data_IF_325604810711
#
_entry.id   IF_325604810711
#
_cell.length_a   1.000
_cell.length_b   1.000
_cell.length_c   1.000
_cell.angle_alpha   90.00
_cell.angle_beta   90.00
_cell.angle_gamma   90.00
#
_symmetry.space_group_name_H-M   'P 1'
#
loop_
_entity.id
_entity.type
_entity.pdbx_description
1 polymer ?
#
# COMPACT_ATOMS: atom_id res chain seq x y z
N UNK A 1 27.50 -3.96 -11.68
CA UNK A 1 26.34 -3.79 -12.48
C UNK A 1 25.59 -4.43 -11.46
N UNK A 2 25.76 -6.00 -10.51
CA UNK A 2 25.10 -6.63 -9.55
C UNK A 2 24.47 -5.53 -8.56
N UNK A 3 25.39 -4.37 -8.09
CA UNK A 3 24.60 -4.25 -6.91
C UNK A 3 23.30 -3.30 -6.93
N UNK A 4 22.94 -2.70 -8.70
CA UNK A 4 22.48 -1.90 -8.90
C UNK A 4 21.12 -2.78 -9.09
N UNK A 5 21.36 -4.67 -9.71
CA UNK A 5 20.31 -5.96 -10.20
C UNK A 5 20.34 -5.43 -8.33
N UNK A 6 20.74 -6.27 -7.72
CA UNK A 6 20.45 -6.33 -5.65
C UNK A 6 19.74 -5.47 -5.23
N UNK A 7 19.91 -4.13 -5.24
CA UNK A 7 19.07 -2.95 -5.07
C UNK A 7 17.68 -2.87 -5.12
N UNK A 8 17.79 -2.87 -6.90
CA UNK A 8 16.67 -3.37 -7.44
C UNK A 8 15.47 -4.20 -6.62
N UNK A 9 16.18 -5.45 -6.26
CA UNK A 9 15.53 -6.42 -5.80
C UNK A 9 15.33 -6.02 -4.76
N UNK A 10 15.50 -5.57 -4.27
CA UNK A 10 15.53 -5.12 -2.74
C UNK A 10 14.35 -4.31 -2.26
N UNK A 11 14.42 -2.83 -3.45
CA UNK A 11 13.39 -2.48 -3.01
C UNK A 11 11.91 -2.81 -3.97
N UNK A 12 12.23 -3.43 -5.12
CA UNK A 12 11.22 -4.15 -5.48
C UNK A 12 10.33 -5.46 -4.14
N UNK A 13 11.21 -5.88 -3.12
CA UNK A 13 10.82 -6.76 -2.64
C UNK A 13 10.43 -6.74 -1.19
N UNK A 14 11.30 -5.43 -0.36
CA UNK A 14 10.75 -4.85 0.98
C UNK A 14 9.91 -3.79 1.00
N UNK A 15 9.99 -3.46 -0.07
CA UNK A 15 8.72 -1.88 0.09
C UNK A 15 7.18 -2.71 -0.16
N UNK A 16 6.88 -4.13 -0.57
CA UNK A 16 5.60 -4.92 -0.61
C UNK A 16 5.65 -5.22 1.05
N UNK A 17 6.50 -5.45 1.39
CA UNK A 17 6.09 -6.18 3.53
C UNK A 17 5.99 -5.31 4.10
N UNK A 18 6.96 -4.06 4.13
CA UNK A 18 6.73 -2.89 5.21
C UNK A 18 5.18 -2.12 4.82
N UNK A 19 4.89 -2.01 3.38
CA UNK A 19 3.28 -1.37 3.49
C UNK A 19 1.75 -2.06 3.98
N UNK A 20 2.41 -3.45 3.47
CA UNK A 20 1.47 -4.92 3.29
C UNK A 20 1.58 -5.27 4.88
N UNK A 21 1.49 -4.22 5.61
CA UNK A 21 1.60 -4.99 7.33
C UNK A 21 0.71 -6.06 7.41
N UNK A 22 0.50 -6.81 6.82
CA UNK A 22 -1.13 -7.66 7.21
C UNK A 22 -0.34 -8.90 6.20
N UNK A 23 0.44 -9.34 7.07
CA UNK A 23 0.84 -11.50 6.49
C UNK A 23 -0.53 -11.85 6.61
N UNK A 24 -0.31 -12.43 5.04
CA UNK A 24 -2.13 -13.32 5.02
C UNK A 24 -1.93 -14.62 5.12
N UNK A 25 -2.53 -14.92 5.84
CA UNK A 25 -3.14 -16.30 6.66
C UNK A 25 -3.97 -17.02 5.79
N UNK A 26 -3.97 -18.39 5.78
CA UNK A 26 -5.19 -19.39 5.47
C UNK A 26 -6.30 -18.35 5.98
N UNK A 27 -7.56 -18.53 5.16
CA UNK A 27 -8.75 -18.06 4.56
C UNK A 27 -10.04 -18.81 5.65
N UNK A 28 -9.72 -18.48 7.16
CA UNK A 28 -11.25 -18.57 7.99
C UNK A 28 -12.19 -18.75 7.01
N UNK A 29 -13.68 -19.23 6.84
CA UNK A 29 -14.32 -19.19 6.06
C UNK A 29 -15.54 -17.87 6.82
N UNK A 30 -15.70 -16.58 5.74
CA UNK A 30 -17.17 -16.17 6.27
C UNK A 30 -17.22 -14.61 5.47
N UNK A 31 -15.95 -14.04 4.95
CA UNK A 31 -16.16 -12.72 3.99
C UNK A 31 -15.32 -13.03 3.05
N UNK A 32 -15.39 -12.73 1.67
CA UNK A 32 -14.65 -12.63 0.57
C UNK A 32 -14.06 -11.57 0.91
N UNK A 33 -13.06 -11.52 0.12
CA UNK A 33 -11.38 -10.88 0.15
C UNK A 33 -12.01 -9.70 -0.67
N UNK A 34 -11.65 -8.22 -0.73
CA UNK A 34 -12.05 -6.82 -1.09
C UNK A 34 -11.35 -7.49 -2.17
N UNK A 35 -12.08 -6.82 -3.65
CA UNK A 35 -11.51 -7.32 -5.22
C UNK A 35 -10.71 -5.82 -5.32
N UNK A 36 -9.21 -6.07 -5.67
CA UNK A 36 -8.57 -5.25 -6.24
C UNK A 36 -8.94 -4.71 -7.73
N UNK A 37 -8.26 -3.32 -8.20
CA UNK A 37 -8.63 -2.87 -9.74
C UNK A 37 -8.13 -3.88 -10.60
N UNK A 38 -8.06 -3.88 -11.65
CA UNK A 38 -7.62 -5.16 -12.68
C UNK A 38 -6.39 -4.30 -13.13
N UNK A 39 -5.74 -5.08 -13.84
CA UNK A 39 -3.89 -4.56 -14.39
C UNK A 39 -3.95 -3.26 -15.15
N UNK A 40 -5.19 -4.01 -16.22
CA UNK A 40 -5.78 -2.14 -17.44
C UNK A 40 -5.89 -1.62 -16.65
N UNK A 41 -7.13 -1.14 -15.67
CA UNK A 41 -7.09 -0.04 -14.77
C UNK A 41 -5.85 0.70 -13.28
N UNK A 42 -4.84 0.02 -13.30
CA UNK A 42 -3.87 0.35 -13.00
C UNK A 42 -2.75 0.68 -13.79
N UNK A 43 -3.05 0.30 -15.36
CA UNK A 43 -1.65 0.81 -16.15
C UNK A 43 -2.54 2.34 -16.89
N UNK A 44 -4.12 2.39 -16.54
CA UNK A 44 -4.44 3.49 -17.23
C UNK A 44 -4.24 4.92 -16.20
N UNK A 45 -3.83 4.32 -14.76
CA UNK A 45 -2.98 5.74 -14.19
C UNK A 45 -2.02 5.97 -14.11
N UNK A 46 -0.93 4.90 -14.36
CA UNK A 46 0.61 4.33 -14.68
C UNK A 46 0.96 3.48 -15.79
N UNK A 47 0.95 4.11 -17.15
CA UNK A 47 1.05 3.62 -18.68
C UNK A 47 2.33 2.71 -18.50
N UNK A 48 3.15 3.17 -17.51
CA UNK A 48 4.45 2.03 -17.88
C UNK A 48 4.32 0.23 -16.90
N UNK A 49 3.01 0.38 -16.64
CA UNK A 49 2.96 -0.85 -15.81
C UNK A 49 2.12 -1.47 -17.08
N UNK A 50 1.78 -1.35 -18.34
CA UNK A 50 0.69 -1.86 -19.21
C UNK A 50 1.63 -3.32 -19.08
N UNK A 51 0.73 -4.43 -19.51
CA UNK A 51 1.31 -5.38 -19.23
C UNK A 51 2.42 -6.03 -18.28
N UNK A 52 2.39 -5.56 -17.17
CA UNK A 52 2.63 -6.01 -16.03
C UNK A 52 1.75 -6.74 -14.91
N UNK A 53 2.25 -7.99 -15.11
CA UNK A 53 1.90 -9.02 -14.01
C UNK A 53 2.04 -8.91 -12.69
N UNK A 54 1.08 -8.71 -11.85
CA UNK A 54 0.88 -8.08 -10.17
C UNK A 54 1.50 -9.16 -9.56
N UNK A 55 2.16 -9.10 -8.55
CA UNK A 55 2.10 -10.32 -7.73
C UNK A 55 1.24 -9.97 -6.93
N UNK A 56 0.06 -10.66 -6.73
CA UNK A 56 -1.32 -10.95 -5.93
C UNK A 56 -1.12 -11.59 -4.37
N UNK A 57 -1.70 -11.42 -3.58
CA UNK A 57 -1.50 -12.10 -1.85
C UNK A 57 -2.72 -11.33 -1.76
N UNK A 58 -3.30 -12.62 -1.32
CA UNK A 58 -4.75 -12.37 -0.40
C UNK A 58 -5.09 -13.04 0.40
N UNK A 59 -6.05 -13.11 1.65
CA UNK A 59 -6.28 -14.09 3.12
C UNK A 59 -7.08 -12.83 3.90
N UNK A 60 -7.02 -13.79 5.45
CA UNK A 60 -6.95 -13.33 6.12
C UNK A 60 -5.58 -12.47 6.82
N UNK A 61 -5.88 -10.84 7.12
CA UNK A 61 -5.57 -9.97 7.79
C UNK A 61 -4.66 -10.74 8.92
N UNK A 62 -3.06 -10.50 9.25
CA UNK A 62 -2.77 -11.30 10.18
C UNK A 62 -1.92 -10.41 11.21
N UNK A 63 -2.02 -9.51 12.43
CA UNK A 63 -1.22 -8.98 13.32
C UNK A 63 -0.12 -9.03 12.85
N UNK A 64 0.67 -7.65 12.75
CA UNK A 64 2.02 -7.85 12.65
C UNK A 64 2.52 -7.62 14.04
N UNK A 65 3.98 -7.16 14.36
CA UNK A 65 4.57 -6.70 15.38
C UNK A 65 4.41 -5.28 15.85
N UNK A 66 3.67 -4.73 14.54
CA UNK A 66 3.51 -3.16 14.45
C UNK A 66 2.09 -2.95 15.08
N UNK A 67 0.87 -3.98 14.97
CA UNK A 67 -0.15 -3.73 15.07
C UNK A 67 -1.20 -4.69 16.04
N UNK A 68 -2.13 -4.33 17.08
CA UNK A 68 -2.73 -5.03 17.84
C UNK A 68 -3.30 -5.75 17.16
N UNK A 69 -3.58 -7.27 17.42
CA UNK A 69 -4.70 -8.09 16.97
C UNK A 69 -5.86 -7.77 16.87
N UNK A 70 -6.45 -7.33 17.94
CA UNK A 70 -8.04 -6.58 17.79
C UNK A 70 -8.44 -6.18 16.73
N UNK A 71 -7.42 -4.86 15.98
CA UNK A 71 -7.68 -4.05 15.21
C UNK A 71 -7.99 -5.13 14.11
N UNK A 72 -7.28 -5.78 13.43
CA UNK A 72 -7.45 -6.73 12.27
C UNK A 72 -8.06 -8.14 12.33
N UNK A 73 -8.51 -8.24 13.95
CA UNK A 73 -8.95 -9.78 13.94
C UNK A 73 -10.09 -9.83 12.95
N UNK A 74 -10.48 -10.96 12.24
CA UNK A 74 -11.38 -11.40 11.19
C UNK A 74 -11.42 -10.59 10.08
N UNK A 75 -10.51 -9.44 9.81
CA UNK A 75 -10.41 -8.75 8.57
C UNK A 75 -9.70 -9.99 7.55
N UNK A 76 -10.38 -9.30 6.20
CA UNK A 76 -9.65 -10.31 4.98
C UNK A 76 -8.88 -9.16 4.56
N UNK A 77 -7.84 -9.60 3.46
CA UNK A 77 -7.12 -8.81 2.75
C UNK A 77 -6.64 -8.72 1.37
N UNK A 78 -6.55 -8.25 0.51
CA UNK A 78 -5.82 -8.45 -0.89
C UNK A 78 -4.87 -6.78 -1.06
N UNK A 79 -3.92 -7.18 -1.54
CA UNK A 79 -2.81 -6.46 -1.75
C UNK A 79 -2.40 -7.27 -3.83
N UNK A 80 -1.79 -5.94 -4.59
CA UNK A 80 -1.10 -6.43 -5.61
C UNK A 80 -0.12 -5.43 -5.53
N UNK A 81 1.08 -5.84 -5.74
CA UNK A 81 2.14 -4.91 -6.46
C UNK A 81 2.71 -4.77 -7.86
N UNK A 82 3.20 -4.05 -8.40
CA UNK A 82 3.31 -3.46 -9.59
C UNK A 82 4.58 -2.99 -9.86
N UNK A 83 5.45 -3.73 -10.45
CA UNK A 83 6.88 -2.97 -10.60
C UNK A 83 7.38 -3.65 -12.20
N UNK A 84 7.62 -2.86 -12.71
CA UNK A 84 8.46 -3.24 -14.15
C UNK A 84 9.44 -3.27 -13.96
N UNK A 85 10.36 -2.09 -13.51
CA UNK A 85 11.79 -2.06 -13.75
C UNK A 85 12.31 -1.24 -12.48
N UNK A 86 13.53 -1.01 -12.18
CA UNK A 86 13.79 0.14 -11.23
C UNK A 86 12.91 1.42 -11.05
N UNK A 87 12.17 1.52 -9.64
CA UNK A 87 11.46 2.61 -9.67
C UNK A 87 12.09 3.69 -9.89
N UNK A 88 11.45 5.30 -10.01
CA UNK A 88 11.58 6.17 -10.45
C UNK A 88 10.45 7.30 -10.20
N UNK A 89 10.39 8.33 -10.01
CA UNK A 89 9.72 9.29 -9.51
C UNK A 89 8.65 9.31 -10.86
N UNK A 90 8.91 9.23 -11.85
CA UNK A 90 8.13 9.27 -13.22
C UNK A 90 7.90 7.82 -13.56
N UNK A 91 8.42 6.79 -13.20
CA UNK A 91 8.16 5.12 -13.34
C UNK A 91 7.66 4.60 -11.99
N UNK A 92 6.96 4.84 -10.69
CA UNK A 92 7.13 4.50 -9.60
C UNK A 92 6.84 2.71 -9.75
N UNK A 93 7.12 2.10 -9.17
CA UNK A 93 6.47 0.80 -8.57
C UNK A 93 5.28 1.06 -7.41
N UNK A 94 4.00 0.49 -7.60
CA UNK A 94 3.15 0.70 -7.47
C UNK A 94 2.28 -0.34 -6.63
N UNK A 95 1.82 -0.24 -5.35
CA UNK A 95 1.01 -1.25 -4.51
C UNK A 95 -0.71 -0.85 -4.39
N UNK A 96 -1.05 -1.33 -5.01
CA UNK A 96 -2.98 -1.27 -4.57
C UNK A 96 -3.30 -2.68 -3.26
N UNK A 97 -3.79 -1.77 -2.14
CA UNK A 97 -4.17 -2.56 -1.10
C UNK A 97 -5.45 -2.27 -0.66
N UNK A 98 -5.93 -3.80 -0.13
CA UNK A 98 -7.89 -3.74 0.16
C UNK A 98 -8.13 -4.39 1.26
N UNK A 99 -8.62 -3.78 2.80
CA UNK A 99 -8.90 -4.63 3.85
C UNK A 99 -10.74 -3.96 4.12
N UNK A 100 -10.67 -5.43 4.42
CA UNK A 100 -12.33 -5.65 4.66
C UNK A 100 -12.24 -6.14 6.49
N UNK A 101 -12.94 -4.97 7.06
CA UNK A 101 -13.30 -5.05 8.57
C UNK A 101 -14.29 -5.39 8.60
N UNK A 102 -14.26 -6.15 10.25
CA UNK A 102 -15.58 -6.58 10.69
C UNK A 102 -16.63 -5.29 10.57
N UNK A 103 -16.15 -4.25 11.06
CA UNK A 103 -17.27 -3.00 11.37
C UNK A 103 -16.63 -1.86 10.55
N UNK A 104 -17.17 -1.13 10.42
CA UNK A 104 -16.90 0.46 10.32
C UNK A 104 -15.79 1.49 11.02
N UNK A 105 -16.42 1.14 12.79
CA UNK A 105 -15.59 1.44 13.57
C UNK A 105 -14.55 1.24 13.61
N UNK A 106 -14.10 -0.45 13.80
CA UNK A 106 -12.69 -1.10 13.31
C UNK A 106 -11.41 -0.23 11.86
N UNK A 107 -12.32 -0.34 11.02
CA UNK A 107 -11.76 0.51 9.50
C UNK A 107 -11.46 1.68 9.79
N UNK A 108 -12.09 2.53 11.01
CA UNK A 108 -11.95 3.96 11.05
C UNK A 108 -10.56 3.88 12.12
N UNK A 109 -10.53 3.18 13.29
CA UNK A 109 -9.59 2.71 14.44
C UNK A 109 -8.08 2.52 13.61
N UNK A 110 -8.49 1.48 12.66
CA UNK A 110 -7.36 1.46 11.82
C UNK A 110 -6.60 2.22 10.80
N UNK A 111 -7.41 3.08 10.10
CA UNK A 111 -7.31 4.03 8.89
C UNK A 111 -6.33 4.98 10.88
N UNK A 112 -7.10 5.12 11.74
CA UNK A 112 -6.53 6.58 12.36
C UNK A 112 -4.97 6.06 13.01
N UNK A 113 -4.65 4.93 13.11
CA UNK A 113 -3.30 4.00 13.19
C UNK A 113 -2.30 4.05 11.82
N UNK A 114 -2.91 4.39 10.67
CA UNK A 114 -2.15 3.74 9.58
C UNK A 114 -0.35 4.90 9.94
N UNK A 115 -0.47 5.45 10.06
CA UNK A 115 1.20 6.33 9.71
C UNK A 115 1.70 5.59 10.43
N UNK A 116 1.28 5.73 12.16
CA UNK A 116 2.53 4.65 12.79
C UNK A 116 2.64 3.30 12.49
N UNK A 117 1.30 2.79 11.90
CA UNK A 117 1.90 1.22 11.55
C UNK A 117 2.76 1.27 10.75
N UNK A 118 2.76 1.95 9.20
CA UNK A 118 3.80 2.13 8.39
C UNK A 118 5.00 2.36 8.51
N UNK A 119 5.29 3.42 9.74
CA UNK A 119 6.34 3.92 9.92
C UNK A 119 7.28 2.19 11.16
N UNK A 120 6.22 1.71 11.98
CA UNK A 120 6.87 0.65 12.97
C UNK A 120 6.77 -0.40 12.18
N UNK A 121 6.46 -1.21 11.00
CA UNK A 121 6.69 -1.93 10.21
C UNK A 121 8.05 -1.75 9.32
N UNK A 122 7.73 -0.28 8.70
CA UNK A 122 9.26 -0.09 8.58
C UNK A 122 10.54 -0.01 8.96
N UNK A 123 10.39 0.55 10.05
CA UNK A 123 11.90 0.38 11.09
C UNK A 123 12.11 -1.06 11.46
N UNK A 124 10.79 -1.96 11.83
CA UNK A 124 11.01 -3.46 11.45
C UNK A 124 11.93 -4.07 10.71
N UNK A 125 11.73 -3.72 9.91
CA UNK A 125 12.74 -4.00 8.50
C UNK A 125 13.74 -3.23 8.66
N UNK A 126 14.45 -2.63 9.82
CA UNK A 126 15.51 -2.00 9.53
C UNK A 126 15.62 -0.48 8.48
N UNK A 127 14.69 -0.16 7.97
CA UNK A 127 14.68 1.19 7.69
C UNK A 127 14.40 1.96 8.91
N UNK A 128 15.37 3.57 8.81
CA UNK A 128 14.52 4.35 8.96
C UNK A 128 13.61 5.23 7.87
N UNK A 129 12.43 5.96 8.57
CA UNK A 129 11.38 6.16 8.20
C UNK A 129 10.99 7.84 8.59
N UNK A 130 10.75 8.51 7.42
CA UNK A 130 9.75 9.35 7.81
C UNK A 130 8.64 9.75 6.90
N UNK A 131 7.83 10.62 7.48
CA UNK A 131 6.44 11.11 6.86
C UNK A 131 5.52 12.24 6.76
N UNK A 132 5.42 12.91 6.39
CA UNK A 132 4.60 13.81 6.51
C UNK A 132 3.61 13.60 5.66
N UNK A 133 2.13 13.56 6.29
CA UNK A 133 1.16 13.52 6.48
C UNK A 133 0.33 14.99 5.44
N UNK A 134 -0.70 14.70 4.55
CA UNK A 134 -1.41 16.01 3.87
C UNK A 134 -2.79 15.31 3.52
N UNK A 135 -3.58 16.06 3.16
CA UNK A 135 -5.02 15.77 3.21
C UNK A 135 -5.03 15.87 1.54
N UNK A 136 -5.85 15.07 0.81
CA UNK A 136 -6.40 15.50 -0.41
C UNK A 136 -7.73 15.22 -0.15
N UNK A 137 -8.70 15.86 -1.66
CA UNK A 137 -9.67 15.47 -1.81
C UNK A 137 -10.42 14.15 -2.82
N UNK A 138 -11.16 13.09 -2.08
CA UNK A 138 -11.80 12.21 -3.13
C UNK A 138 -12.82 11.86 -2.39
N UNK A 139 -14.03 11.99 -3.60
CA UNK A 139 -15.77 11.99 -3.42
C UNK A 139 -15.98 10.37 -2.75
N UNK A 140 -16.74 9.96 -2.74
CA UNK A 140 -17.29 9.38 -1.93
C UNK A 140 -16.73 8.13 -0.96
N UNK A 141 -15.97 8.73 0.09
CA UNK A 141 -14.82 8.02 0.59
C UNK A 141 -15.83 8.91 1.97
N UNK A 142 -15.43 7.92 3.53
CA UNK A 142 -15.79 8.54 4.86
C UNK A 142 -14.24 9.13 5.22
N UNK A 143 -13.42 8.64 5.14
CA UNK A 143 -11.93 9.49 5.19
C UNK A 143 -10.71 9.08 4.77
N UNK A 144 -9.82 9.97 5.21
CA UNK A 144 -8.44 10.08 3.90
C UNK A 144 -7.39 10.22 4.84
N UNK A 145 -6.36 10.05 4.42
CA UNK A 145 -5.00 9.87 5.12
C UNK A 145 -4.43 9.93 3.77
N UNK A 146 -3.22 11.23 3.59
CA UNK A 146 -2.05 11.05 2.46
C UNK A 146 -0.56 11.41 3.36
N UNK A 147 0.01 10.35 3.18
CA UNK A 147 1.41 10.39 3.26
C UNK A 147 2.69 10.37 1.98
N UNK A 148 3.18 11.55 2.13
CA UNK A 148 4.25 11.45 1.85
C UNK A 148 5.80 10.93 2.50
N UNK A 149 6.24 9.61 1.99
CA UNK A 149 7.01 9.07 3.07
C UNK A 149 8.47 8.78 2.85
N UNK A 150 9.53 8.55 3.23
CA UNK A 150 10.82 8.45 2.81
C UNK A 150 11.47 7.61 3.42
N UNK A 151 12.04 6.85 3.04
CA UNK A 151 13.07 5.34 3.52
C UNK A 151 14.10 5.39 3.54
N UNK A 152 15.04 5.03 4.59
CA UNK A 152 16.09 4.72 3.90
C UNK A 152 16.96 3.46 4.65
N UNK A 153 17.80 2.96 4.33
CA UNK A 153 18.45 1.78 4.51
C UNK A 153 19.86 1.76 3.75
N UNK A 154 21.17 1.50 4.10
CA UNK A 154 22.41 1.00 3.49
C UNK A 154 22.56 1.81 2.76
N UNK A 155 22.72 3.32 2.25
CA UNK A 155 22.85 4.55 1.61
C UNK A 155 21.95 4.45 0.28
N UNK A 156 20.95 3.47 0.38
CA UNK A 156 19.29 3.18 -0.09
C UNK A 156 18.66 4.68 -0.26
N UNK A 157 17.68 5.59 -0.69
CA UNK A 157 16.95 5.80 -0.26
C UNK A 157 15.59 6.30 -1.08
N UNK A 158 14.37 6.06 -0.24
CA UNK A 158 13.05 5.39 -1.15
C UNK A 158 12.16 6.67 -0.44
N UNK A 159 11.42 7.23 -1.70
CA UNK A 159 10.34 8.28 -1.67
C UNK A 159 9.27 7.75 -1.68
N UNK A 160 7.83 7.63 -1.37
CA UNK A 160 6.55 7.13 -1.85
C UNK A 160 5.54 8.31 -1.54
N UNK A 161 4.61 8.20 -2.18
CA UNK A 161 3.34 8.40 -1.49
C UNK A 161 2.32 7.72 -1.49
N UNK A 162 1.87 7.72 -0.27
CA UNK A 162 0.69 6.69 0.48
C UNK A 162 -0.45 7.69 0.34
N UNK A 163 -2.02 7.09 -0.08
CA UNK A 163 -2.85 7.29 0.23
C UNK A 163 -3.83 6.26 0.70
N UNK A 164 -4.46 6.71 1.95
CA UNK A 164 -5.18 5.77 2.28
C UNK A 164 -6.94 6.42 2.24
N UNK A 165 -7.47 5.97 2.03
CA UNK A 165 -9.61 5.96 2.46
C UNK A 165 -9.85 4.60 2.58
N UNK A 166 -11.24 5.07 3.43
CA UNK A 166 -11.80 4.39 4.31
C UNK A 166 -13.30 4.71 3.41
N UNK A 167 -14.19 3.74 3.22
CA UNK A 167 -15.48 3.60 2.99
C UNK A 167 -16.35 2.39 3.72
N UNK A 168 -16.91 2.68 4.88
CA UNK A 168 -17.80 2.17 5.87
C UNK A 168 -16.90 1.07 6.31
N UNK A 169 -16.45 -0.48 6.07
CA UNK A 169 -15.93 -1.26 6.69
C UNK A 169 -14.82 -1.56 5.96
N UNK A 170 -14.19 -0.62 4.84
CA UNK A 170 -13.14 -1.24 3.80
C UNK A 170 -12.15 0.22 4.20
N UNK A 171 -11.01 -0.45 3.91
CA UNK A 171 -9.82 0.42 4.12
C UNK A 171 -9.19 0.20 2.14
N UNK A 172 -9.01 1.04 1.95
CA UNK A 172 -8.15 0.86 0.56
C UNK A 172 -6.84 1.70 0.61
N UNK A 173 -5.89 1.56 0.13
CA UNK A 173 -4.78 2.39 -0.37
C UNK A 173 -3.77 1.90 -1.82
N UNK A 174 -3.36 2.98 -1.69
CA UNK A 174 -2.32 2.99 -3.02
C UNK A 174 -0.71 3.76 -2.04
N UNK A 175 -0.33 2.72 -2.81
CA UNK A 175 0.92 3.51 -2.50
C UNK A 175 2.14 3.06 -3.76
N UNK A 176 2.37 3.97 -4.03
CA UNK A 176 3.19 4.86 -5.19
C UNK A 176 5.12 5.21 -4.57
N UNK A 177 5.96 4.25 -5.15
CA UNK A 177 7.34 4.44 -4.49
C UNK A 177 8.66 4.53 -5.68
N UNK A 178 9.83 5.38 -5.28
CA UNK A 178 10.48 5.63 -6.06
C UNK A 178 11.68 5.13 -5.45
N UNK A 179 13.02 4.75 -6.11
CA UNK A 179 14.30 4.23 -5.71
C UNK A 179 15.41 5.55 -5.26
N UNK A 180 14.95 6.65 -5.71
CA UNK A 180 15.88 8.32 -6.00
C UNK A 180 15.81 9.26 -4.98
N UNK A 181 14.80 8.70 -3.92
CA UNK A 181 14.47 9.75 -2.85
C UNK A 181 13.79 11.28 -3.54
N UNK A 182 13.08 10.95 -4.78
CA UNK A 182 12.42 11.64 -4.96
C UNK A 182 10.41 11.40 -5.16
N UNK A 183 9.75 11.61 -4.17
CA UNK A 183 8.78 11.27 -3.93
C UNK A 183 7.75 11.55 -5.44
N UNK A 184 6.82 10.45 -5.85
CA UNK A 184 5.95 10.64 -7.35
C UNK A 184 4.93 11.40 -7.42
N UNK A 185 4.36 11.73 -8.43
CA UNK A 185 3.10 12.74 -7.80
C UNK A 185 2.48 12.10 -7.80
N UNK A 186 1.34 13.03 -6.86
CA UNK A 186 0.33 12.48 -6.49
C UNK A 186 -0.94 12.31 -6.95
N UNK A 187 -1.46 13.03 -8.27
CA UNK A 187 -2.77 13.15 -9.09
C UNK A 187 -2.79 11.67 -9.23
N UNK A 188 -2.05 10.62 -10.33
CA UNK A 188 -1.89 9.53 -10.63
C UNK A 188 -2.36 8.52 -9.60
N UNK A 189 -1.49 8.90 -8.23
CA UNK A 189 -2.28 7.78 -6.97
C UNK A 189 -3.79 8.26 -6.36
N UNK A 190 -3.80 9.77 -7.11
CA UNK A 190 -5.58 9.75 -6.51
C UNK A 190 -6.42 9.48 -7.18
N UNK A 191 -6.07 9.35 -8.45
CA UNK A 191 -7.17 8.70 -9.77
C UNK A 191 -6.90 7.01 -9.61
N UNK A 192 -6.07 6.40 -9.29
CA UNK A 192 -5.91 5.19 -9.28
C UNK A 192 -6.49 4.41 -7.52
N UNK A 193 -6.65 5.67 -6.41
CA UNK A 193 -7.40 5.01 -5.23
C UNK A 193 -8.87 5.41 -5.41
N UNK A 194 -9.00 6.10 -5.99
CA UNK A 194 -10.56 6.39 -6.48
C UNK A 194 -11.32 5.14 -7.51
N UNK A 195 -10.42 4.30 -8.21
CA UNK A 195 -10.75 3.45 -8.91
C UNK A 195 -10.76 2.14 -8.34
N UNK A 196 -9.50 1.92 -7.43
CA UNK A 196 -9.77 0.88 -6.56
C UNK A 196 -10.77 1.18 -4.96
N UNK A 197 -10.36 2.47 -4.78
CA UNK A 197 -12.54 2.07 -3.53
C UNK A 197 -13.90 1.76 -4.49
N UNK A 198 -13.69 1.85 -5.54
CA UNK A 198 -14.63 1.78 -6.52
C UNK A 198 -14.80 -0.15 -6.56
N UNK A 199 -13.48 -0.45 -7.01
CA UNK A 199 -13.34 -2.15 -7.08
C UNK A 199 -13.59 -3.01 -6.02
N UNK A 200 -12.94 -2.20 -4.96
CA UNK A 200 -12.99 -2.91 -3.63
C UNK A 200 -14.40 -3.50 -2.76
N UNK A 201 -15.60 -3.05 -4.26
CA UNK A 201 -16.88 -3.60 -3.46
C UNK A 201 -16.76 -5.51 -3.46
#
# INVERSE_FOLDING_TARGET
MQMRRLRQALVAVIVPAALVGLTVGPAEAAAKAPKLPTPAKVAAAYPHLAGVTPVVVSGAAKPGNCTPAALVKGAKSSAAVYSASAPAAATPSVTVAAIRFKSATKAKAYLKKAAAFIACESQALGFTFSSTAFKFKLKGTDQRVGLTTTQSISGISIAGQTLLARKGEKVVSVTAVSGNATAPAVEPAQGLLKVAVKAAR
#
